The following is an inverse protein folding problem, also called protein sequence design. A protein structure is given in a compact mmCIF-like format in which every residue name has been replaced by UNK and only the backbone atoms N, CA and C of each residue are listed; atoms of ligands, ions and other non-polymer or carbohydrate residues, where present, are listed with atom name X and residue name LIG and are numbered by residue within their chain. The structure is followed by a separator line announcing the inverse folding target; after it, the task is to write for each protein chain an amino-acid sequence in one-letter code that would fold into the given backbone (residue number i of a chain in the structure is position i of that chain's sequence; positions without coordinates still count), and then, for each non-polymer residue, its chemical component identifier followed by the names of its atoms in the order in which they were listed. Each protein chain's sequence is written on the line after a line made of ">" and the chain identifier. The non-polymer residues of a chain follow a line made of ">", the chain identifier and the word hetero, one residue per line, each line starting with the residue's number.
data_IF_104021299381
#
_entry.id   IF_104021299381
#
_cell.length_a   1.000
_cell.length_b   1.000
_cell.length_c   1.000
_cell.angle_alpha   90.00
_cell.angle_beta   90.00
_cell.angle_gamma   90.00
#
_symmetry.space_group_name_H-M   'P 1'
#
loop_
_entity.id
_entity.type
_entity.pdbx_description
1 polymer ?
#
# COMPACT_ATOMS: atom_id res chain seq x y z
N UNK A 1 -7.63 11.33 7.80
CA UNK A 1 -6.94 11.25 7.39
C UNK A 1 -6.59 9.75 7.85
N UNK A 2 -6.21 8.50 6.90
CA UNK A 2 -5.26 7.47 7.00
C UNK A 2 -4.01 7.83 7.97
N UNK A 3 -4.33 6.50 8.82
CA UNK A 3 -2.64 6.91 9.61
C UNK A 3 -1.57 5.93 8.96
N UNK A 4 -0.96 5.87 8.73
CA UNK A 4 0.40 5.16 8.15
C UNK A 4 0.50 4.22 8.91
N UNK A 5 0.63 2.55 8.60
CA UNK A 5 1.09 1.71 9.72
C UNK A 5 2.28 1.54 9.78
N UNK A 6 2.94 1.20 10.55
CA UNK A 6 4.51 1.08 10.54
C UNK A 6 5.26 0.44 9.57
N UNK A 7 4.73 -0.79 9.03
CA UNK A 7 5.36 -1.54 8.23
C UNK A 7 5.36 -0.54 6.80
N UNK A 8 4.32 0.41 6.56
CA UNK A 8 4.47 1.38 5.27
C UNK A 8 4.76 2.66 5.09
N UNK A 9 5.09 2.98 6.92
CA UNK A 9 6.26 3.72 7.33
C UNK A 9 7.83 3.42 7.11
N UNK A 10 7.83 1.98 7.12
CA UNK A 10 8.97 1.45 6.54
C UNK A 10 9.00 1.02 4.85
N UNK A 11 8.26 0.98 4.53
CA UNK A 11 8.32 0.96 2.26
C UNK A 11 8.86 2.29 2.39
N UNK A 12 8.04 3.41 3.20
CA UNK A 12 8.19 5.06 2.50
C UNK A 12 9.63 5.40 2.84
N UNK A 13 10.13 5.07 4.11
CA UNK A 13 11.63 5.05 4.35
C UNK A 13 12.46 4.44 3.58
N UNK A 14 12.04 3.40 2.82
CA UNK A 14 12.98 2.74 2.26
C UNK A 14 13.05 3.10 0.98
N UNK A 15 11.65 3.55 0.30
CA UNK A 15 12.06 4.39 -1.08
C UNK A 15 12.01 5.81 -1.27
N UNK A 16 12.41 6.49 0.06
CA UNK A 16 13.08 8.04 0.02
C UNK A 16 14.50 7.90 0.87
N UNK A 17 15.05 6.56 0.69
CA UNK A 17 16.82 6.56 1.37
C UNK A 17 17.46 5.97 -0.16
N UNK A 18 16.49 5.34 -1.36
CA UNK A 18 16.75 5.08 -2.35
C UNK A 18 16.76 6.05 -3.45
N UNK A 19 16.14 7.45 -2.90
CA UNK A 19 15.83 8.31 -4.11
C UNK A 19 14.27 7.55 -4.69
N UNK A 20 13.38 6.86 -4.64
CA UNK A 20 12.40 6.58 -5.54
C UNK A 20 11.17 7.69 -5.16
N UNK A 21 11.06 8.17 -6.03
CA UNK A 21 9.62 8.92 -6.06
C UNK A 21 8.78 7.64 -6.18
N UNK A 22 7.17 8.49 -5.34
CA UNK A 22 6.03 7.74 -5.40
C UNK A 22 4.43 8.60 -5.25
N UNK A 23 3.95 7.93 -4.91
CA UNK A 23 2.17 8.42 -5.00
C UNK A 23 1.87 7.36 -3.43
N UNK A 24 1.41 7.88 -2.88
CA UNK A 24 0.64 7.14 -1.85
C UNK A 24 -0.52 6.79 -1.78
N UNK A 25 -1.25 6.12 -1.31
CA UNK A 25 -2.89 6.02 -1.03
C UNK A 25 -3.15 6.19 -2.99
N UNK A 26 -2.45 5.49 -3.99
CA UNK A 26 -2.96 5.45 -5.09
C UNK A 26 -3.99 4.34 -5.75
N UNK A 27 -5.35 5.65 -6.27
CA UNK A 27 -6.17 4.74 -6.79
C UNK A 27 -6.36 4.19 -7.93
N UNK A 28 -6.77 2.77 -8.12
CA UNK A 28 -6.27 2.06 -9.31
C UNK A 28 -7.83 2.04 -9.73
N UNK A 29 -8.10 2.53 -10.66
CA UNK A 29 -9.26 2.62 -11.97
C UNK A 29 -9.55 1.30 -13.03
N UNK A 30 -8.93 0.59 -13.04
CA UNK A 30 -9.10 -0.21 -14.06
C UNK A 30 -9.22 -1.17 -13.49
N UNK A 31 -9.51 -1.75 -12.49
CA UNK A 31 -9.88 -3.00 -11.75
C UNK A 31 -11.30 -3.41 -11.91
N UNK A 32 -12.55 -3.43 -13.11
CA UNK A 32 -13.68 -3.19 -13.02
C UNK A 32 -14.33 -3.69 -12.29
N UNK A 33 -14.06 -5.27 -11.90
CA UNK A 33 -14.70 -6.44 -11.55
C UNK A 33 -14.39 -6.47 -9.74
N UNK A 34 -13.29 -6.08 -9.50
CA UNK A 34 -12.54 -6.06 -7.90
C UNK A 34 -13.46 -5.31 -7.21
N UNK A 35 -13.66 -5.84 -5.78
CA UNK A 35 -14.51 -5.38 -4.79
C UNK A 35 -13.83 -3.84 -4.17
N UNK A 36 -14.70 -2.71 -3.83
CA UNK A 36 -13.96 -1.44 -3.81
C UNK A 36 -13.05 -1.58 -2.91
N UNK A 37 -12.75 -1.98 -1.72
CA UNK A 37 -11.94 -2.05 -0.95
C UNK A 37 -10.64 -1.68 -1.48
N UNK A 38 -10.21 -3.17 -2.96
CA UNK A 38 -8.87 -3.31 -2.83
C UNK A 38 -8.33 -2.11 -4.18
N UNK A 39 -9.20 -1.08 -4.05
CA UNK A 39 -8.82 -0.35 -5.12
C UNK A 39 -7.57 0.69 -4.52
N UNK A 40 -6.98 0.99 -3.36
CA UNK A 40 -5.94 1.46 -3.52
C UNK A 40 -4.63 1.21 -3.08
N UNK A 41 -3.80 1.02 -3.16
CA UNK A 41 -2.40 0.61 -3.04
C UNK A 41 -1.71 1.92 -2.39
N UNK A 42 -1.03 1.56 -1.50
CA UNK A 42 0.04 1.99 0.14
C UNK A 42 0.76 3.06 -1.04
N UNK A 43 1.46 2.30 -1.79
CA UNK A 43 2.21 3.12 -3.07
C UNK A 43 2.25 2.92 -4.38
N UNK A 44 2.65 3.94 -5.29
CA UNK A 44 2.49 4.06 -6.72
C UNK A 44 3.94 4.70 -7.19
N UNK A 45 5.06 3.50 -8.00
CA UNK A 45 6.23 3.89 -8.55
C UNK A 45 6.28 4.64 -9.70
N UNK A 46 5.75 5.81 -10.50
CA UNK A 46 5.19 6.33 -11.85
C UNK A 46 6.53 5.80 -13.06
N UNK A 47 7.97 6.17 -12.09
CA UNK A 47 9.06 5.65 -13.35
C UNK A 47 9.08 4.14 -13.24
N UNK A 48 8.71 2.91 -12.99
CA UNK A 48 8.48 1.89 -12.72
C UNK A 48 7.00 1.04 -13.58
N UNK A 49 6.01 2.07 -12.96
CA UNK A 49 4.45 1.63 -13.80
C UNK A 49 3.92 0.38 -12.61
N UNK A 50 4.67 0.70 -11.10
CA UNK A 50 4.65 -0.37 -10.31
C UNK A 50 3.59 0.10 -9.14
N UNK A 51 2.50 -0.63 -8.51
CA UNK A 51 1.81 -0.67 -7.35
C UNK A 51 2.49 -1.57 -6.14
N UNK A 52 2.61 -1.18 -5.03
CA UNK A 52 2.93 -1.22 -3.79
C UNK A 52 1.81 -1.61 -2.70
N UNK A 53 2.05 -2.52 -2.38
CA UNK A 53 0.91 -3.34 -1.08
C UNK A 53 1.61 -3.19 -0.06
N UNK A 54 1.28 -3.02 1.41
CA UNK A 54 2.13 -3.61 2.59
C UNK A 54 0.91 -4.15 3.04
N UNK A 55 1.30 -5.85 2.77
CA UNK A 55 0.66 -6.69 3.57
C UNK A 55 0.54 -6.97 5.13
N UNK A 56 0.51 -5.68 5.83
CA UNK A 56 0.11 -6.15 7.34
C UNK A 56 -0.80 -7.56 7.75
N UNK A 57 -0.16 -7.76 8.24
CA UNK A 57 -1.17 -9.44 9.27
C UNK A 57 -1.10 -10.25 8.10
N UNK A 58 -0.92 -10.94 7.15
CA UNK A 58 -0.14 -11.38 6.39
C UNK A 58 -0.59 -13.12 7.00
N UNK A 59 0.39 -12.73 8.56
CA UNK A 59 0.60 -14.48 8.55
C UNK A 59 -0.68 -14.32 10.08
N UNK A 60 -1.70 -13.67 10.21
CA UNK A 60 -2.76 -13.44 10.93
C UNK A 60 -3.76 -14.40 10.15
N UNK A 61 -4.72 -15.05 11.20
CA UNK A 61 -5.47 -16.19 10.00
C UNK A 61 -6.97 -15.41 10.66
N UNK A 62 -6.92 -14.34 11.31
CA UNK A 62 -8.55 -13.50 11.04
C UNK A 62 -8.31 -12.58 10.76
N UNK A 63 -8.89 -11.58 9.99
CA UNK A 63 -9.39 -10.34 9.72
C UNK A 63 -9.62 -9.43 10.70
N UNK A 64 -10.08 -9.73 12.12
CA UNK A 64 -10.25 -9.08 13.08
C UNK A 64 -8.96 -8.73 13.76
N UNK A 65 -7.56 -9.37 13.33
CA UNK A 65 -6.46 -8.86 14.23
C UNK A 65 -5.91 -8.17 13.60
N UNK A 66 -6.04 -7.85 12.29
CA UNK A 66 -5.11 -6.54 10.94
C UNK A 66 -5.61 -5.41 11.90
N UNK A 67 -6.04 -5.21 12.40
CA UNK A 67 -6.73 -3.65 12.81
C UNK A 67 -6.09 -3.23 14.07
N UNK A 68 -4.93 -3.68 14.14
CA UNK A 68 -4.45 -3.07 15.51
C UNK A 68 -3.03 -2.26 15.45
#
# INVERSE_FOLDING_TARGET
>A
MNIESDGERAVRAALDNLGITYEQEKEITFLNEDSKRFRRADFFLPKYNTYIEYAGGWDKSNDNERME
#
